data_IF_446108867519
#
_entry.id   IF_446108867519
#
_cell.length_a   1.000
_cell.length_b   1.000
_cell.length_c   1.000
_cell.angle_alpha   90.00
_cell.angle_beta   90.00
_cell.angle_gamma   90.00
#
_symmetry.space_group_name_H-M   'P 1'
#
loop_
_entity.id
_entity.type
_entity.pdbx_description
1 polymer ?
#
# COMPACT_ATOMS: atom_id res chain seq x y z
N UNK A 1 18.44 7.29 -10.07
CA UNK A 1 17.76 6.29 -9.43
C UNK A 1 17.85 6.00 -7.91
N UNK A 2 17.13 6.68 -7.27
CA UNK A 2 16.80 6.56 -5.70
C UNK A 2 15.44 6.04 -5.69
N UNK A 3 15.76 5.06 -4.44
CA UNK A 3 14.83 5.22 -3.76
C UNK A 3 14.92 4.85 -2.56
N UNK A 4 13.84 4.93 -1.52
CA UNK A 4 13.75 4.78 0.10
C UNK A 4 13.38 3.84 0.65
N UNK A 5 14.42 3.71 0.98
CA UNK A 5 14.13 1.80 1.94
C UNK A 5 13.41 2.28 3.21
N UNK A 6 12.99 1.42 3.67
CA UNK A 6 12.15 1.10 4.69
C UNK A 6 12.34 0.40 5.85
N UNK A 7 12.47 0.52 7.09
CA UNK A 7 12.76 -0.85 7.56
C UNK A 7 11.39 -0.63 8.83
N UNK A 8 11.65 -2.33 8.39
CA UNK A 8 10.08 -1.65 9.71
C UNK A 8 10.60 -3.36 11.02
N UNK A 9 9.64 -3.67 11.01
CA UNK A 9 9.40 -4.05 13.04
C UNK A 9 9.95 -5.87 12.71
N UNK A 10 9.27 -6.22 11.37
CA UNK A 10 9.65 -7.40 10.91
C UNK A 10 11.19 -7.67 10.71
N UNK A 11 11.85 -6.91 10.44
CA UNK A 11 13.71 -7.05 10.01
C UNK A 11 13.80 -7.09 9.06
N UNK A 12 12.70 -6.65 7.80
CA UNK A 12 13.14 -6.50 6.50
C UNK A 12 13.19 -5.00 5.89
N UNK A 13 13.71 -4.58 4.54
CA UNK A 13 13.91 -3.61 4.14
C UNK A 13 13.18 -3.43 3.02
N UNK A 14 12.34 -2.99 2.65
CA UNK A 14 11.58 -3.00 1.34
C UNK A 14 11.93 -1.52 0.72
N UNK A 15 11.81 -1.61 -0.33
CA UNK A 15 12.26 -0.29 -1.70
C UNK A 15 11.35 -0.90 -2.97
N UNK A 16 11.63 0.36 -3.67
CA UNK A 16 10.74 0.23 -4.61
C UNK A 16 12.43 0.12 -5.57
N UNK A 17 11.99 -0.77 -6.94
CA UNK A 17 12.76 -1.23 -7.44
C UNK A 17 13.13 -0.02 -9.24
N UNK A 18 13.78 0.21 -9.32
CA UNK A 18 13.38 1.11 -10.63
C UNK A 18 13.62 0.80 -12.04
N UNK A 19 14.65 -0.66 -11.35
CA UNK A 19 14.82 -1.17 -12.53
C UNK A 19 13.74 -2.17 -13.11
N UNK A 20 12.61 -2.50 -11.81
CA UNK A 20 11.78 -3.36 -12.50
C UNK A 20 10.68 -2.74 -12.38
N UNK A 21 10.41 -1.27 -12.86
CA UNK A 21 9.04 -0.57 -13.20
C UNK A 21 8.66 -0.05 -11.58
N UNK A 22 9.43 -0.60 -10.84
CA UNK A 22 9.13 0.30 -9.31
C UNK A 22 8.35 -1.17 -8.56
N UNK A 23 8.46 -2.34 -8.81
CA UNK A 23 7.82 -3.12 -8.14
C UNK A 23 8.73 -3.62 -6.40
N UNK A 24 7.81 -3.55 -5.86
CA UNK A 24 7.95 -3.88 -4.48
C UNK A 24 8.76 -4.45 -4.03
N UNK A 25 10.17 -4.59 -3.35
CA UNK A 25 11.19 -5.72 -2.85
C UNK A 25 10.99 -5.71 -1.59
N UNK A 26 11.62 -6.94 -1.15
CA UNK A 26 12.22 -7.03 0.65
C UNK A 26 13.31 -7.13 0.70
N UNK A 27 14.00 -7.48 1.27
CA UNK A 27 15.15 -7.78 1.46
C UNK A 27 15.81 -7.77 2.87
N UNK A 28 16.86 -8.54 3.37
CA UNK A 28 17.23 -8.31 5.11
C UNK A 28 17.87 -7.57 5.15
N UNK A 29 18.45 -7.25 6.27
CA UNK A 29 18.64 -5.74 7.09
C UNK A 29 20.58 -5.79 6.06
N UNK A 30 21.20 -6.72 5.36
CA UNK A 30 22.41 -6.92 5.07
C UNK A 30 22.30 -6.51 3.33
N UNK A 31 21.33 -7.04 3.04
CA UNK A 31 20.33 -6.49 1.80
C UNK A 31 20.91 -7.63 0.83
N UNK A 32 21.44 -8.54 1.35
CA UNK A 32 22.00 -9.88 0.37
C UNK A 32 21.02 -11.19 -0.13
N UNK A 33 19.63 -10.51 0.36
CA UNK A 33 18.76 -11.72 -0.12
C UNK A 33 17.54 -10.91 -0.45
N UNK A 34 17.67 -10.18 -1.68
CA UNK A 34 16.45 -9.21 -1.83
C UNK A 34 15.10 -9.99 -2.72
N UNK A 35 13.81 -9.95 -3.25
CA UNK A 35 13.02 -10.59 -3.38
C UNK A 35 11.81 -9.83 -3.44
N UNK A 36 11.36 -9.99 -4.78
CA UNK A 36 10.28 -9.29 -5.84
C UNK A 36 9.00 -9.68 -4.82
N UNK A 37 8.26 -8.66 -4.57
CA UNK A 37 6.87 -8.44 -3.99
C UNK A 37 6.28 -9.17 -4.87
N UNK A 38 6.11 -8.55 -6.04
CA UNK A 38 5.08 -8.16 -6.99
C UNK A 38 5.62 -7.77 -8.33
N UNK A 39 4.46 -7.87 -9.56
CA UNK A 39 5.17 -7.16 -10.78
C UNK A 39 4.53 -5.73 -10.78
N UNK A 40 3.47 -5.36 -10.01
CA UNK A 40 2.74 -4.24 -9.87
C UNK A 40 3.55 -3.10 -9.95
N UNK A 41 3.26 -2.10 -10.94
CA UNK A 41 3.97 -0.71 -10.31
C UNK A 41 3.63 -0.03 -9.56
N UNK A 42 4.45 0.38 -8.65
CA UNK A 42 3.88 0.97 -7.34
C UNK A 42 4.49 2.24 -6.84
N UNK A 43 3.71 3.36 -6.73
CA UNK A 43 4.53 4.47 -6.35
C UNK A 43 3.91 4.95 -4.83
N UNK A 44 3.30 4.00 -4.02
CA UNK A 44 2.88 4.62 -3.01
C UNK A 44 2.28 3.53 -2.06
N UNK A 45 2.89 2.93 -0.95
CA UNK A 45 3.05 2.11 -0.12
C UNK A 45 2.95 2.46 1.06
N UNK A 46 2.38 0.95 2.14
CA UNK A 46 2.19 1.27 3.65
C UNK A 46 2.08 0.16 4.41
N UNK A 47 3.14 -0.38 5.14
CA UNK A 47 3.34 -1.28 5.66
C UNK A 47 1.87 -1.39 7.04
N UNK A 48 1.95 -2.45 7.76
CA UNK A 48 1.12 -2.42 8.93
C UNK A 48 1.30 -4.04 9.24
N UNK A 49 1.99 -4.45 10.58
CA UNK A 49 2.16 -5.61 10.92
C UNK A 49 2.68 -6.34 9.49
N UNK A 50 2.14 -7.22 9.34
CA UNK A 50 2.72 -8.40 7.81
C UNK A 50 2.48 -8.01 6.69
N UNK A 51 1.14 -7.05 6.53
CA UNK A 51 0.16 -6.58 5.33
C UNK A 51 1.00 -5.33 4.69
N UNK A 52 0.91 -5.12 3.47
CA UNK A 52 1.37 -4.27 2.67
C UNK A 52 0.15 -3.84 2.10
N UNK A 53 -0.37 -2.18 2.27
CA UNK A 53 -1.26 -1.78 1.27
C UNK A 53 -0.35 -0.61 0.53
N UNK A 54 -0.89 -0.64 -1.16
CA UNK A 54 -0.32 0.02 -1.84
C UNK A 54 -1.36 0.43 -3.48
N UNK A 55 -0.95 1.69 -3.62
CA UNK A 55 -1.75 1.93 -4.91
C UNK A 55 -0.28 1.03 -6.36
N UNK A 56 -1.51 0.37 -6.81
CA UNK A 56 -1.27 0.02 -8.45
C UNK A 56 -1.38 0.73 -9.09
N UNK A 57 -0.18 0.99 -10.48
CA UNK A 57 -0.43 2.27 -11.43
C UNK A 57 -0.73 1.62 -12.55
N UNK A 58 -0.98 0.18 -12.69
CA UNK A 58 -1.44 -0.58 -13.96
C UNK A 58 -2.66 0.77 -14.95
N UNK A 59 -2.34 0.38 -15.77
CA UNK A 59 -2.94 2.08 -16.48
C UNK A 59 -3.84 1.33 -17.20
N UNK A 60 -4.11 0.49 -16.98
CA UNK A 60 -5.75 -0.09 -17.39
C UNK A 60 -6.94 -0.26 -16.17
N UNK A 61 -6.26 -0.69 -15.08
CA UNK A 61 -6.69 -1.12 -13.63
C UNK A 61 -5.89 -0.58 -12.63
N UNK A 62 -6.07 0.67 -12.47
CA UNK A 62 -5.49 1.01 -11.39
C UNK A 62 -6.16 0.83 -9.97
N UNK A 63 -5.64 0.21 -8.81
CA UNK A 63 -6.23 0.11 -7.66
C UNK A 63 -5.28 0.44 -6.43
N UNK A 64 -6.23 0.45 -5.30
CA UNK A 64 -5.59 0.37 -4.17
C UNK A 64 -5.52 -1.07 -4.06
N UNK A 65 -4.51 -2.06 -3.48
CA UNK A 65 -4.32 -3.15 -2.98
C UNK A 65 -3.44 -3.57 -1.89
N UNK A 66 -3.74 -4.65 -1.48
CA UNK A 66 -3.17 -4.97 -0.75
C UNK A 66 -2.27 -6.65 -0.49
N UNK A 67 -1.40 -6.89 0.19
CA UNK A 67 -0.83 -8.62 0.13
C UNK A 67 -0.07 -8.44 1.27
N UNK A 68 0.04 -9.65 1.81
CA UNK A 68 1.36 -9.96 2.49
C UNK A 68 2.78 -9.63 2.26
N UNK A 69 3.18 -9.37 3.42
CA UNK A 69 5.17 -8.93 3.06
C UNK A 69 5.66 -10.36 2.47
N UNK A 70 5.24 -11.41 2.89
CA UNK A 70 5.71 -12.66 1.46
C UNK A 70 5.24 -12.30 -0.11
N UNK A 71 4.29 -11.16 -0.49
CA UNK A 71 3.54 -11.21 -1.53
C UNK A 71 2.51 -12.02 -2.00
N UNK A 72 2.21 -12.89 -0.99
CA UNK A 72 0.92 -13.56 -1.24
C UNK A 72 -0.16 -13.09 -0.69
N UNK A 73 -1.40 -13.65 -1.09
CA UNK A 73 -2.64 -13.17 -0.49
C UNK A 73 -2.87 -11.52 -1.30
N UNK A 74 -2.77 -11.44 -2.21
CA UNK A 74 -2.99 -10.26 -3.39
C UNK A 74 -4.25 -9.71 -3.16
N UNK A 75 -4.96 -8.72 -3.25
CA UNK A 75 -6.21 -8.48 -2.85
C UNK A 75 -6.60 -7.01 -3.41
N UNK A 76 -7.57 -6.56 -4.28
CA UNK A 76 -7.72 -5.50 -4.98
C UNK A 76 -8.70 -4.93 -4.12
N UNK A 77 -8.21 -4.03 -2.99
CA UNK A 77 -9.47 -3.48 -2.10
C UNK A 77 -10.79 -2.39 -3.06
N UNK A 78 -10.35 -1.18 -3.82
CA UNK A 78 -11.01 -0.57 -4.34
C UNK A 78 -10.51 0.47 -5.65
N UNK A 79 -10.87 0.02 -6.75
CA UNK A 79 -10.56 0.51 -7.97
C UNK A 79 -10.38 2.33 -8.13
N UNK A 80 -9.18 2.48 -8.88
CA UNK A 80 -8.95 4.12 -9.09
C UNK A 80 -7.32 4.19 -8.38
N UNK A 81 -7.08 5.86 -8.43
CA UNK A 81 -5.97 6.46 -8.17
C UNK A 81 -6.20 6.84 -6.59
N UNK A 82 -5.31 6.84 -5.62
CA UNK A 82 -5.47 6.82 -4.11
C UNK A 82 -4.06 7.78 -4.11
N UNK A 83 -4.22 9.23 -3.26
CA UNK A 83 -3.04 10.00 -3.23
C UNK A 83 -2.51 9.88 -2.38
N UNK A 84 -2.77 9.27 -0.94
CA UNK A 84 -2.97 9.13 0.38
C UNK A 84 -3.04 7.46 0.72
N UNK A 85 -2.13 6.88 1.46
CA UNK A 85 -2.57 5.80 2.39
C UNK A 85 -1.81 6.12 3.72
N UNK A 86 -2.90 5.77 4.71
CA UNK A 86 -2.44 5.46 5.82
C UNK A 86 -3.19 4.79 7.00
N UNK A 87 -2.48 4.10 7.66
CA UNK A 87 -3.11 2.79 8.57
C UNK A 87 -3.10 2.91 9.97
N UNK A 88 -4.31 2.72 10.38
CA UNK A 88 -3.84 2.46 11.45
C UNK A 88 -4.57 1.33 12.37
N UNK A 89 -4.53 1.06 13.88
CA UNK A 89 -5.02 -0.28 14.26
C UNK A 89 -6.48 0.07 14.20
N UNK A 90 -7.38 0.44 13.65
CA UNK A 90 -8.93 0.00 13.11
C UNK A 90 -9.20 0.43 11.59
N UNK A 91 -8.59 1.09 11.27
CA UNK A 91 -8.39 1.84 9.72
C UNK A 91 -7.79 1.92 8.68
N UNK A 92 -7.80 1.87 7.37
CA UNK A 92 -7.06 2.35 6.40
C UNK A 92 -7.66 3.42 6.03
N UNK A 93 -6.73 4.52 5.63
CA UNK A 93 -7.90 5.46 5.39
C UNK A 93 -7.15 5.44 4.07
N UNK A 94 -7.47 6.58 2.97
CA UNK A 94 -6.90 6.92 1.00
C UNK A 94 -7.80 8.08 0.82
N UNK A 95 -7.31 8.64 -0.02
CA UNK A 95 -8.09 9.98 -0.63
C UNK A 95 -7.60 9.61 -1.83
N UNK A 96 -9.07 10.02 -2.71
CA UNK A 96 -9.01 9.40 -4.32
C UNK A 96 -8.30 11.10 -4.74
N UNK A 97 -6.88 10.49 -5.51
CA UNK A 97 -6.94 11.43 -6.49
C UNK A 97 -7.55 12.80 -6.88
N UNK A 98 -8.51 12.62 -7.72
CA UNK A 98 -9.11 13.55 -8.81
C UNK A 98 -10.29 14.61 -7.86
N UNK A 99 -10.86 13.49 -7.27
CA UNK A 99 -12.06 13.87 -6.10
C UNK A 99 -11.52 14.55 -4.72
N UNK A 100 -10.81 14.10 -4.36
CA UNK A 100 -9.95 14.38 -2.47
C UNK A 100 -10.70 13.62 -1.51
N UNK A 101 -11.90 13.53 -2.09
CA UNK A 101 -12.89 12.69 -1.10
C UNK A 101 -11.80 11.48 -0.25
N UNK A 102 -11.85 11.43 1.28
CA UNK A 102 -11.31 10.44 1.91
C UNK A 102 -12.32 9.40 1.58
N UNK A 103 -11.72 8.38 2.07
CA UNK A 103 -12.61 7.13 2.55
C UNK A 103 -11.84 6.27 2.94
N UNK A 104 -12.51 5.05 3.99
CA UNK A 104 -11.47 4.36 4.72
C UNK A 104 -12.33 2.90 4.58
N UNK A 105 -11.50 2.44 5.14
CA UNK A 105 -11.84 0.21 5.37
C UNK A 105 -11.37 0.21 6.62
N UNK A 106 -12.05 -0.82 7.37
CA UNK A 106 -11.63 -1.57 8.51
C UNK A 106 -10.54 -2.49 8.65
N UNK A 107 -10.10 -2.45 8.91
CA UNK A 107 -8.55 -3.36 8.97
C UNK A 107 -8.98 -4.58 9.35
N UNK A 108 -9.71 -5.06 9.61
CA UNK A 108 -10.91 -6.02 10.22
C UNK A 108 -11.34 -6.66 8.98
N UNK A 109 -11.38 -5.77 8.16
CA UNK A 109 -12.72 -6.47 7.22
C UNK A 109 -12.36 -5.75 6.02
N UNK A 110 -11.06 -5.25 5.65
CA UNK A 110 -10.54 -4.91 4.22
C UNK A 110 -11.61 -4.83 3.16
N UNK A 111 -12.04 -3.99 2.21
CA UNK A 111 -12.80 -3.84 1.45
C UNK A 111 -14.51 -3.45 1.25
N UNK A 112 -14.53 -3.34 2.66
CA UNK A 112 -15.90 -2.60 2.87
C UNK A 112 -15.95 -0.94 3.35
N UNK A 113 -15.21 -0.34 1.83
CA UNK A 113 -15.11 0.84 1.82
C UNK A 113 -16.13 2.12 2.29
N UNK A 114 -15.69 3.18 2.93
CA UNK A 114 -16.77 4.11 3.27
C UNK A 114 -16.39 5.52 3.57
N UNK A 115 -16.96 6.49 2.95
CA UNK A 115 -16.49 7.76 3.08
C UNK A 115 -16.02 7.94 4.16
N UNK A 116 -15.27 9.23 4.48
CA UNK A 116 -14.96 9.63 5.75
C UNK A 116 -14.85 11.22 5.73
N UNK A 117 -15.24 11.62 6.25
CA UNK A 117 -15.26 13.29 5.99
C UNK A 117 -14.68 14.13 7.17
N UNK A 118 -13.37 14.11 7.20
CA UNK A 118 -12.54 15.09 8.42
C UNK A 118 -12.81 16.16 8.55
N UNK A 119 -13.06 16.74 9.98
CA UNK A 119 -13.31 17.43 10.67
C UNK A 119 -14.59 17.56 11.10
N UNK A 120 -15.40 16.56 10.37
CA UNK A 120 -17.14 16.27 10.57
C UNK A 120 -17.18 15.49 11.81
N UNK A 121 -17.66 16.23 13.09
CA UNK A 121 -18.21 15.45 14.36
C UNK A 121 -19.08 15.11 13.84
N UNK A 122 -19.33 13.57 13.95
CA UNK A 122 -20.94 12.70 13.84
C UNK A 122 -20.53 11.89 14.40
N UNK A 123 -21.96 11.48 15.62
CA UNK A 123 -22.01 11.13 16.46
C UNK A 123 -22.91 9.62 16.16
#
# INVERSE_FOLDING_TARGET
NSYKPIVTGDSYVYYLDVNQNNALVHTNIQFDNPRTLSNDSIDLYNIYGSTIFYQNYSKDTPALCMMRNDGSGYTRLAEGTYSNINVTSYYIYFTDFQTQQVFRTPTSNPGDIQPFHPGVISD
#
